data_IF_318462966380
#
_entry.id   IF_318462966380
#
_cell.length_a   1.000
_cell.length_b   1.000
_cell.length_c   1.000
_cell.angle_alpha   90.00
_cell.angle_beta   90.00
_cell.angle_gamma   90.00
#
_symmetry.space_group_name_H-M   'P 1'
#
loop_
_entity.id
_entity.type
_entity.pdbx_description
1 polymer ?
#
# COMPACT_ATOMS: atom_id res chain seq x y z
N UNK A 1 -1.51 25.74 -2.06
CA UNK A 1 -1.16 24.39 -2.44
C UNK A 1 -0.60 23.80 -1.32
N UNK A 2 -0.77 22.97 -0.43
CA UNK A 2 0.05 22.02 0.41
C UNK A 2 0.27 20.47 0.30
N UNK A 3 1.05 20.91 -0.03
CA UNK A 3 2.01 19.53 -0.31
C UNK A 3 2.06 18.18 0.95
N UNK A 4 0.92 17.65 1.21
CA UNK A 4 1.06 16.27 2.23
C UNK A 4 1.95 15.94 2.20
N UNK A 5 3.41 15.41 2.84
CA UNK A 5 4.58 14.49 2.39
C UNK A 5 4.48 13.62 3.16
N UNK A 6 4.03 12.58 2.50
CA UNK A 6 3.68 10.50 2.84
C UNK A 6 5.24 10.71 3.30
N UNK A 7 5.93 10.60 4.77
CA UNK A 7 7.15 10.46 5.33
C UNK A 7 7.33 8.63 5.36
N UNK A 8 8.35 8.60 3.99
CA UNK A 8 9.58 7.99 4.61
C UNK A 8 10.38 7.95 5.63
N UNK A 9 11.25 7.53 6.50
CA UNK A 9 12.10 7.94 6.98
C UNK A 9 13.16 6.91 7.03
N UNK A 10 13.87 7.68 6.03
CA UNK A 10 15.67 6.76 6.21
C UNK A 10 16.06 5.84 7.26
N UNK A 11 16.03 6.67 8.14
CA UNK A 11 17.26 6.64 9.60
C UNK A 11 15.58 6.07 10.46
N UNK A 12 14.85 5.63 9.87
CA UNK A 12 13.52 4.80 11.03
C UNK A 12 12.87 4.12 10.01
N UNK A 13 13.33 3.07 9.20
CA UNK A 13 12.68 2.20 8.31
C UNK A 13 11.76 1.18 8.83
N UNK A 14 11.48 1.19 10.30
CA UNK A 14 10.56 0.65 11.41
C UNK A 14 10.20 0.73 12.07
N UNK A 15 8.43 0.81 12.00
CA UNK A 15 7.37 0.89 12.94
C UNK A 15 6.68 -0.02 13.38
N UNK A 16 6.19 0.06 14.54
CA UNK A 16 5.36 -1.36 15.39
C UNK A 16 4.15 -1.14 14.71
N UNK A 17 2.82 0.08 14.48
CA UNK A 17 1.95 0.90 14.36
C UNK A 17 1.67 1.86 13.61
N UNK A 18 0.71 2.00 12.92
CA UNK A 18 0.20 3.47 12.72
C UNK A 18 -1.25 4.03 12.59
N UNK A 19 -1.76 4.90 13.06
CA UNK A 19 -3.49 5.33 13.17
C UNK A 19 -3.11 5.77 11.91
N UNK A 20 -4.55 5.91 11.26
CA UNK A 20 -5.35 5.77 9.86
C UNK A 20 -6.72 6.53 10.22
N UNK A 21 -7.31 8.06 9.93
CA UNK A 21 -8.51 8.76 10.20
C UNK A 21 -8.28 9.26 8.59
N UNK A 22 -10.10 8.72 7.90
CA UNK A 22 -10.38 9.02 6.59
C UNK A 22 -9.22 9.26 5.56
N UNK A 23 -8.68 7.81 5.61
CA UNK A 23 -7.21 7.94 4.93
C UNK A 23 -6.25 8.32 4.64
N UNK A 24 -5.72 9.63 6.17
CA UNK A 24 -4.49 9.95 6.33
C UNK A 24 -3.91 9.26 7.27
N UNK A 25 -3.08 9.80 7.33
CA UNK A 25 -2.22 8.98 8.27
C UNK A 25 -1.69 9.88 9.69
N UNK A 26 -2.17 9.47 10.74
CA UNK A 26 -2.55 10.57 11.96
C UNK A 26 -0.70 10.24 12.90
N UNK A 27 -0.28 9.32 12.83
CA UNK A 27 0.99 8.92 13.42
C UNK A 27 1.12 7.34 12.64
N UNK A 28 2.95 6.81 13.37
CA UNK A 28 3.35 5.79 12.43
C UNK A 28 4.10 6.06 13.76
N UNK A 29 4.70 4.87 14.58
CA UNK A 29 5.69 4.43 15.56
C UNK A 29 5.28 3.30 16.52
N UNK A 30 5.54 3.21 17.37
CA UNK A 30 5.82 1.84 18.76
C UNK A 30 3.97 1.79 18.93
N UNK A 31 3.92 0.52 19.24
CA UNK A 31 2.38 0.18 19.56
C UNK A 31 1.87 1.12 20.42
N UNK A 32 2.44 1.61 21.27
CA UNK A 32 2.17 2.34 23.04
C UNK A 32 1.95 4.16 22.32
N UNK A 33 2.56 4.23 21.05
CA UNK A 33 2.44 5.78 21.11
C UNK A 33 1.24 5.88 20.27
N UNK A 34 1.07 4.72 19.49
CA UNK A 34 -0.32 4.55 18.40
C UNK A 34 -1.59 4.46 19.26
N UNK A 35 -1.82 3.68 20.57
CA UNK A 35 -2.87 3.03 21.39
C UNK A 35 -3.75 4.38 21.83
N UNK A 36 -3.27 5.29 21.84
CA UNK A 36 -3.81 6.30 22.33
C UNK A 36 -4.58 7.04 21.19
N UNK A 37 -4.76 6.69 19.89
CA UNK A 37 -5.64 7.01 18.61
C UNK A 37 -6.89 6.12 19.21
N UNK A 38 -6.90 4.81 19.58
CA UNK A 38 -7.71 4.18 19.71
C UNK A 38 -9.22 4.61 20.30
N UNK A 39 -10.36 4.78 19.84
CA UNK A 39 -12.23 5.57 20.46
C UNK A 39 -12.96 4.27 19.97
N UNK A 40 -13.89 4.79 20.53
CA UNK A 40 -15.58 4.02 20.56
C UNK A 40 -15.41 3.63 18.88
N UNK A 41 -15.20 4.34 17.71
CA UNK A 41 -15.34 3.71 16.31
C UNK A 41 -14.11 3.25 15.97
N UNK A 42 -12.97 3.07 16.76
CA UNK A 42 -11.63 2.68 15.95
C UNK A 42 -11.73 0.84 15.56
N UNK A 43 -11.53 0.68 14.40
CA UNK A 43 -11.21 -0.26 14.07
C UNK A 43 -9.93 -0.90 14.18
N UNK A 44 -9.52 -1.43 15.34
CA UNK A 44 -7.97 -2.32 15.57
C UNK A 44 -7.40 -3.50 14.57
N UNK A 45 -6.75 -3.27 13.69
CA UNK A 45 -6.19 -4.32 13.22
C UNK A 45 -4.88 -5.06 13.47
N UNK A 46 -5.03 -6.43 13.51
CA UNK A 46 -3.61 -6.80 14.57
C UNK A 46 -2.91 -7.83 13.27
N UNK A 47 -1.67 -7.32 13.08
CA UNK A 47 -0.98 -7.88 11.87
C UNK A 47 -0.25 -8.56 12.34
N UNK A 48 -0.63 -9.65 13.88
CA UNK A 48 0.61 -10.85 13.93
C UNK A 48 1.84 -10.91 13.14
N UNK A 49 2.60 -10.44 13.33
CA UNK A 49 4.17 -10.21 12.71
C UNK A 49 4.11 -10.00 10.59
N UNK A 50 3.18 -9.94 10.43
CA UNK A 50 2.49 -9.20 9.26
C UNK A 50 3.28 -7.97 8.84
N UNK A 51 4.45 -7.54 8.00
CA UNK A 51 4.61 -6.22 7.42
C UNK A 51 4.13 -5.48 6.48
N UNK A 52 3.31 -4.64 7.40
CA UNK A 52 2.92 -3.39 6.37
C UNK A 52 4.40 -2.12 5.93
N UNK A 53 3.74 -1.97 4.42
CA UNK A 53 4.52 -0.87 3.32
C UNK A 53 3.52 0.12 3.12
N UNK A 54 4.17 0.65 2.63
CA UNK A 54 3.37 2.13 1.65
C UNK A 54 2.61 1.51 0.41
N UNK A 55 1.71 1.93 0.07
CA UNK A 55 1.09 1.48 -1.39
C UNK A 55 2.47 2.03 -2.42
N UNK A 56 2.81 0.53 -3.12
CA UNK A 56 3.29 0.91 -4.29
C UNK A 56 2.99 2.13 -5.79
N UNK A 57 3.53 3.15 -5.66
CA UNK A 57 3.42 3.62 -7.18
C UNK A 57 4.19 3.59 -7.87
N UNK A 58 2.75 3.08 -8.81
CA UNK A 58 3.41 2.50 -10.69
C UNK A 58 3.58 4.31 -11.19
N UNK A 59 4.55 4.60 -11.59
CA UNK A 59 5.00 6.16 -12.17
C UNK A 59 5.02 6.32 -13.45
N UNK A 60 4.59 5.52 -14.17
CA UNK A 60 4.30 4.96 -15.96
C UNK A 60 3.63 3.89 -16.18
N UNK A 61 2.85 3.60 -16.10
CA UNK A 61 1.66 2.27 -16.95
C UNK A 61 0.95 2.90 -18.19
N UNK A 62 1.02 2.19 -18.98
CA UNK A 62 0.22 2.16 -20.14
C UNK A 62 -1.43 1.10 -19.97
N UNK A 63 -2.18 1.69 -18.89
CA UNK A 63 -3.19 0.72 -18.07
C UNK A 63 -4.38 0.54 -19.60
N UNK A 64 -4.79 0.88 -20.23
CA UNK A 64 -5.79 0.47 -21.24
C UNK A 64 -5.10 -0.41 -21.80
N UNK A 65 -3.47 -0.24 -22.59
CA UNK A 65 -2.78 -1.32 -23.00
C UNK A 65 -2.64 -2.56 -22.46
N UNK A 66 -2.77 -2.76 -21.12
CA UNK A 66 -1.98 -3.91 -20.21
C UNK A 66 -3.56 -4.34 -19.93
N UNK A 67 -4.79 -3.79 -19.67
CA UNK A 67 -5.76 -4.83 -19.79
C UNK A 67 -6.59 -5.20 -20.66
N UNK A 68 -6.08 -4.55 -21.93
CA UNK A 68 -6.69 -5.29 -23.21
C UNK A 68 -5.57 -6.60 -23.43
N UNK A 69 -4.36 -6.23 -22.27
CA UNK A 69 -2.99 -7.78 -22.98
C UNK A 69 -3.67 -8.58 -21.93
N UNK A 70 -4.37 -8.38 -20.99
CA UNK A 70 -4.92 -9.86 -19.92
C UNK A 70 -6.12 -10.28 -20.74
N UNK A 71 -7.16 -9.81 -21.46
CA UNK A 71 -8.02 -10.53 -22.37
C UNK A 71 -7.19 -10.98 -23.54
N UNK A 72 -6.58 -10.92 -24.24
CA UNK A 72 -5.95 -11.94 -25.13
C UNK A 72 -5.44 -13.37 -25.22
N UNK A 73 -5.66 -14.42 -26.26
CA UNK A 73 -5.23 -15.10 -26.44
C UNK A 73 -3.90 -15.28 -26.48
N UNK A 74 -3.23 -16.34 -25.11
CA UNK A 74 -2.05 -16.30 -25.43
C UNK A 74 -1.42 -17.40 -26.18
N UNK A 75 -0.72 -16.66 -27.33
CA UNK A 75 -0.12 -17.97 -28.61
C UNK A 75 1.10 -17.84 -28.29
N UNK A 76 1.58 -17.24 -27.20
CA UNK A 76 3.35 -17.30 -27.40
C UNK A 76 4.01 -18.93 -27.51
N UNK A 77 3.34 -19.87 -27.71
CA UNK A 77 4.07 -21.25 -27.74
C UNK A 77 2.97 -21.93 -28.50
N UNK A 78 2.40 -21.33 -29.70
CA UNK A 78 1.74 -22.03 -30.80
C UNK A 78 3.13 -22.50 -31.55
N UNK A 79 3.23 -23.81 -32.22
CA UNK A 79 4.30 -24.58 -32.96
C UNK A 79 4.07 -24.34 -33.99
N UNK A 80 2.36 -24.02 -34.79
CA UNK A 80 2.02 -24.76 -35.68
C UNK A 80 0.82 -23.59 -36.31
N UNK A 81 0.68 -23.18 -37.23
CA UNK A 81 -0.81 -22.78 -37.74
C UNK A 81 -1.86 -23.66 -38.45
N UNK A 82 -1.69 -24.93 -38.43
CA UNK A 82 -2.07 -25.81 -38.92
C UNK A 82 -2.84 -27.01 -37.95
#
# INVERSE_FOLDING_TARGET
MEWEHIHHEPSKPRAEARAVLHGRILKVGLNEEVRCFIGEETRVIELRGRTVLPGLIDTHAHTIGFGLSLGRVNLRDASSIR
#
